data_IF_303358290151
#
_entry.id   IF_303358290151
#
_cell.length_a   1.000
_cell.length_b   1.000
_cell.length_c   1.000
_cell.angle_alpha   90.00
_cell.angle_beta   90.00
_cell.angle_gamma   90.00
#
_symmetry.space_group_name_H-M   'P 1'
#
loop_
_entity.id
_entity.type
_entity.pdbx_description
1 polymer ?
#
# COMPACT_ATOMS: atom_id res chain seq x y z
N UNK A 1 2.30 7.64 23.87
CA UNK A 1 2.60 7.38 22.59
C UNK A 1 2.45 8.56 22.10
N UNK A 2 3.81 8.42 21.08
CA UNK A 2 4.67 9.71 19.98
C UNK A 2 3.66 9.58 19.16
N UNK A 3 3.09 10.89 18.12
CA UNK A 3 2.89 11.17 17.23
C UNK A 3 4.06 11.86 16.54
N UNK A 4 5.05 11.36 15.35
CA UNK A 4 5.65 12.34 14.59
C UNK A 4 5.01 12.72 13.49
N UNK A 5 5.26 13.68 13.00
CA UNK A 5 5.22 14.34 11.43
C UNK A 5 6.23 14.49 10.67
N UNK A 6 6.08 14.31 9.26
CA UNK A 6 6.94 14.44 8.17
C UNK A 6 6.33 15.35 7.43
N UNK A 7 7.15 16.32 7.34
CA UNK A 7 6.70 17.43 5.97
C UNK A 7 6.79 16.87 4.47
N UNK A 8 5.96 16.99 3.82
CA UNK A 8 6.53 17.19 1.99
C UNK A 8 6.19 18.26 1.57
N UNK A 9 7.69 18.79 1.14
CA UNK A 9 7.84 19.48 0.94
C UNK A 9 7.42 19.73 -0.79
N UNK A 10 7.14 20.93 -1.26
CA UNK A 10 6.42 20.96 -2.63
C UNK A 10 7.73 21.81 -3.61
N UNK A 11 8.01 20.90 -4.56
CA UNK A 11 9.72 21.85 -5.62
C UNK A 11 9.28 23.06 -6.36
N UNK A 12 10.14 23.97 -6.50
CA UNK A 12 9.85 24.92 -6.34
C UNK A 12 9.02 25.40 -7.69
N UNK A 13 8.95 24.52 -8.88
CA UNK A 13 8.47 24.63 -10.21
C UNK A 13 7.36 23.79 -10.04
N UNK A 14 6.74 23.63 -8.93
CA UNK A 14 5.79 22.97 -9.34
C UNK A 14 4.59 23.68 -7.84
N UNK A 15 2.82 23.28 -8.09
CA UNK A 15 2.10 24.43 -7.51
C UNK A 15 1.72 22.75 -6.03
N UNK A 16 1.87 21.51 -6.84
CA UNK A 16 1.34 20.31 -6.04
C UNK A 16 2.96 19.36 -5.93
N UNK A 17 2.63 18.38 -4.79
CA UNK A 17 3.83 17.68 -4.53
C UNK A 17 4.06 17.03 -5.40
N UNK A 18 4.88 16.14 -5.02
CA UNK A 18 5.38 15.20 -6.20
C UNK A 18 4.89 13.61 -6.16
N UNK A 19 3.87 13.50 -5.24
CA UNK A 19 3.32 12.06 -5.19
C UNK A 19 3.41 11.72 -3.63
N UNK A 20 3.09 10.11 -3.32
CA UNK A 20 3.07 9.32 -1.97
C UNK A 20 5.19 9.12 -1.89
N UNK A 21 5.71 8.41 -3.47
CA UNK A 21 6.68 8.02 -3.34
C UNK A 21 7.91 9.07 -2.94
N UNK A 22 7.16 10.40 -3.16
CA UNK A 22 8.35 11.40 -3.17
C UNK A 22 8.49 11.85 -1.20
N UNK A 23 6.85 11.95 -0.72
CA UNK A 23 6.29 12.00 0.28
C UNK A 23 7.14 10.74 1.95
N UNK A 24 7.40 9.90 1.37
CA UNK A 24 8.20 7.94 1.77
C UNK A 24 9.76 8.87 1.38
N UNK A 25 10.22 9.17 0.62
CA UNK A 25 11.62 9.60 0.62
C UNK A 25 11.88 10.87 1.63
N UNK A 26 10.98 11.75 1.35
CA UNK A 26 11.61 12.87 2.61
C UNK A 26 11.31 12.38 3.95
N UNK A 27 10.31 11.75 4.15
CA UNK A 27 10.17 10.66 5.62
C UNK A 27 11.54 10.06 5.70
N UNK A 28 11.96 9.28 5.10
CA UNK A 28 13.32 8.81 5.28
C UNK A 28 14.16 9.40 5.18
N UNK A 29 14.11 10.90 4.79
CA UNK A 29 15.97 11.97 5.21
C UNK A 29 15.17 12.64 6.61
N UNK A 30 13.93 12.89 6.95
CA UNK A 30 14.26 13.47 8.00
C UNK A 30 13.91 12.41 9.05
N UNK A 31 13.85 11.40 9.18
CA UNK A 31 13.87 10.33 9.93
C UNK A 31 14.75 8.80 9.43
N UNK A 32 16.16 8.89 9.79
CA UNK A 32 17.00 8.38 8.75
C UNK A 32 17.06 7.03 9.86
N UNK A 33 16.61 6.82 10.87
CA UNK A 33 16.23 5.52 11.63
C UNK A 33 15.40 4.26 10.99
N UNK A 34 14.93 5.15 10.31
CA UNK A 34 13.72 4.47 9.05
C UNK A 34 14.47 3.72 8.42
N UNK A 35 15.55 3.43 8.09
CA UNK A 35 16.22 3.10 6.90
C UNK A 35 17.05 1.80 7.12
N UNK A 36 16.86 1.69 8.51
CA UNK A 36 17.53 0.34 9.35
C UNK A 36 17.12 -0.46 9.79
N UNK A 37 15.35 -0.54 9.43
CA UNK A 37 14.44 -1.33 10.05
C UNK A 37 13.12 -1.43 8.86
N UNK A 38 12.20 -2.04 9.42
CA UNK A 38 11.11 -2.69 8.88
C UNK A 38 9.96 -1.84 9.22
N UNK A 39 9.24 -1.09 8.05
CA UNK A 39 8.26 -0.18 8.78
C UNK A 39 6.94 -0.86 7.69
N UNK A 40 5.68 -0.19 7.86
CA UNK A 40 4.32 -0.74 7.26
C UNK A 40 3.87 0.69 6.71
N UNK A 41 3.54 0.89 5.51
CA UNK A 41 3.22 1.79 4.61
C UNK A 41 1.59 1.40 4.63
N UNK A 42 0.59 2.29 5.12
CA UNK A 42 -0.30 2.52 4.85
C UNK A 42 -1.61 3.94 5.00
N UNK A 43 -2.33 4.47 4.13
CA UNK A 43 -3.12 5.33 3.64
C UNK A 43 -3.91 6.06 5.13
N UNK A 44 -3.91 7.18 5.30
CA UNK A 44 -4.49 7.52 6.41
C UNK A 44 -6.08 7.46 6.20
N UNK A 45 -6.38 6.93 4.90
CA UNK A 45 -7.68 7.25 5.08
C UNK A 45 -8.79 6.09 4.52
N UNK A 46 -8.36 4.79 4.84
CA UNK A 46 -8.64 3.11 4.85
C UNK A 46 -8.59 2.87 6.29
N UNK A 47 -9.52 2.26 6.94
CA UNK A 47 -10.02 1.05 8.09
C UNK A 47 -8.76 -0.08 7.72
N UNK A 48 -8.12 -0.47 8.26
CA UNK A 48 -7.44 -1.68 8.28
C UNK A 48 -7.52 -2.65 9.45
N UNK A 49 -7.91 -3.77 8.97
CA UNK A 49 -7.99 -4.55 10.40
C UNK A 49 -6.92 -5.35 10.66
N UNK A 50 -7.03 -5.36 12.37
CA UNK A 50 -6.09 -5.44 13.41
C UNK A 50 -5.40 -6.69 12.78
N UNK A 51 -5.90 -7.99 12.86
CA UNK A 51 -5.35 -9.17 11.75
C UNK A 51 -4.48 -8.49 10.75
N UNK A 52 -5.27 -8.07 9.59
CA UNK A 52 -3.92 -7.62 8.00
C UNK A 52 -2.58 -7.10 8.89
N UNK A 53 -2.67 -6.21 9.57
CA UNK A 53 -1.49 -5.16 10.40
C UNK A 53 -1.04 -6.23 11.17
N UNK A 54 -1.55 -7.56 12.00
CA UNK A 54 -0.73 -8.46 13.27
C UNK A 54 0.35 -9.13 12.06
N UNK A 55 -0.62 -9.41 10.68
CA UNK A 55 0.20 -10.30 9.66
C UNK A 55 1.63 -9.86 9.11
N UNK A 56 0.88 -8.44 8.77
CA UNK A 56 2.19 -7.47 8.61
C UNK A 56 3.89 -7.67 9.34
N UNK A 57 3.13 -7.88 10.60
CA UNK A 57 4.31 -7.89 11.39
C UNK A 57 4.86 -9.30 12.00
N UNK A 58 4.46 -10.32 11.08
CA UNK A 58 5.08 -11.89 11.77
C UNK A 58 6.46 -11.99 10.97
N UNK A 59 7.17 -12.48 11.21
CA UNK A 59 8.88 -12.84 11.25
C UNK A 59 8.91 -13.38 9.35
N UNK A 60 9.55 -13.64 8.52
CA UNK A 60 9.17 -13.76 7.03
C UNK A 60 10.80 -14.09 6.31
N UNK A 61 10.91 -14.92 6.04
CA UNK A 61 12.31 -14.74 4.79
C UNK A 61 12.17 -14.55 3.94
N UNK A 62 11.57 -13.66 3.66
CA UNK A 62 11.32 -12.79 2.27
C UNK A 62 11.39 -11.54 2.72
N UNK A 63 11.76 -10.40 1.65
CA UNK A 63 12.42 -9.10 2.30
C UNK A 63 10.83 -8.22 2.07
N UNK A 64 9.97 -8.24 1.46
CA UNK A 64 8.40 -7.90 1.74
C UNK A 64 7.55 -8.32 1.58
N UNK A 65 6.15 -7.76 1.96
CA UNK A 65 5.10 -7.95 2.76
C UNK A 65 4.34 -7.11 1.70
N UNK A 66 3.12 -7.21 1.89
CA UNK A 66 1.62 -6.26 1.56
C UNK A 66 0.09 -7.01 2.13
N UNK A 67 -0.81 -6.55 1.90
CA UNK A 67 -2.07 -7.04 2.40
C UNK A 67 -2.99 -6.63 0.80
N UNK A 68 -3.19 -7.91 0.77
CA UNK A 68 -4.52 -8.46 -0.42
C UNK A 68 -5.81 -8.36 0.36
N UNK A 69 -7.17 -8.00 -0.56
CA UNK A 69 -8.26 -8.39 0.17
C UNK A 69 -9.11 -8.74 -1.32
N UNK A 70 -10.01 -10.07 -0.84
CA UNK A 70 -10.15 -11.02 -1.83
C UNK A 70 -11.79 -10.10 -1.80
N UNK A 71 -11.73 -9.85 -3.09
CA UNK A 71 -13.19 -8.75 -3.53
C UNK A 71 -14.53 -9.26 -2.53
N UNK A 72 -14.03 -10.80 -3.00
CA UNK A 72 -15.31 -11.80 -1.76
C UNK A 72 -15.88 -11.02 -0.83
N UNK A 73 -14.49 -10.68 -0.36
CA UNK A 73 -14.64 -10.15 1.20
C UNK A 73 -15.29 -8.76 1.13
N UNK A 74 -15.42 -8.12 0.14
CA UNK A 74 -16.24 -7.05 -0.18
C UNK A 74 -17.74 -6.57 -0.38
N UNK A 75 -18.88 -6.74 -0.07
CA UNK A 75 -20.00 -6.32 -0.41
C UNK A 75 -20.26 -5.42 -1.51
N UNK A 76 -19.44 -4.96 -2.40
CA UNK A 76 -18.95 -4.53 -3.71
C UNK A 76 -20.35 -4.14 -4.87
N UNK A 77 -20.28 -3.59 -5.97
CA UNK A 77 -20.84 -3.77 -7.12
C UNK A 77 -19.59 -3.77 -7.62
N UNK A 78 -20.04 -4.83 -8.51
CA UNK A 78 -18.83 -5.06 -10.31
C UNK A 78 -18.68 -3.50 -9.96
N UNK A 79 -19.26 -2.52 -10.67
CA UNK A 79 -18.92 -0.95 -11.15
C UNK A 79 -18.12 -0.38 -9.76
N UNK A 80 -18.38 -1.07 -8.59
CA UNK A 80 -16.85 -0.24 -7.43
C UNK A 80 -15.88 -1.17 -7.61
N UNK A 81 -15.86 -2.39 -7.93
CA UNK A 81 -14.75 -3.15 -7.42
C UNK A 81 -13.88 -2.94 -9.14
N UNK A 82 -14.09 -2.28 -10.24
CA UNK A 82 -13.37 -2.01 -11.22
C UNK A 82 -13.00 -0.60 -10.82
N UNK A 83 -13.12 0.14 -9.83
CA UNK A 83 -11.95 0.92 -9.62
C UNK A 83 -11.07 0.87 -8.42
N UNK A 84 -10.38 0.05 -8.37
CA UNK A 84 -9.66 -0.90 -7.48
C UNK A 84 -8.51 -1.65 -8.27
N UNK A 85 -7.74 -0.88 -7.79
CA UNK A 85 -6.31 -2.29 -8.47
C UNK A 85 -6.65 -3.57 -7.67
N UNK A 86 -6.68 -4.52 -8.92
CA UNK A 86 -6.23 -6.15 -8.66
C UNK A 86 -5.00 -6.63 -8.87
N UNK A 87 -4.76 -7.57 -8.31
CA UNK A 87 -2.94 -7.67 -7.69
C UNK A 87 -3.25 -9.33 -8.34
N UNK A 88 -2.47 -9.73 -9.13
CA UNK A 88 -2.00 -11.14 -9.79
C UNK A 88 -1.41 -11.17 -8.68
N UNK A 89 -1.54 -12.72 -7.96
CA UNK A 89 -0.52 -13.26 -7.51
C UNK A 89 -0.32 -14.56 -7.47
N UNK A 90 0.97 -15.53 -7.66
CA UNK A 90 1.20 -16.71 -8.03
C UNK A 90 0.36 -17.36 -7.28
N UNK A 91 0.74 -19.08 -7.21
CA UNK A 91 0.39 -19.97 -6.83
C UNK A 91 1.51 -20.12 -5.11
N UNK A 92 2.50 -19.46 -5.38
CA UNK A 92 3.84 -19.53 -4.09
C UNK A 92 3.03 -18.02 -3.87
N UNK A 93 2.13 -17.42 -3.79
CA UNK A 93 1.83 -16.38 -2.65
C UNK A 93 2.98 -14.93 -2.98
N UNK A 94 3.23 -15.12 -4.09
CA UNK A 94 3.86 -13.82 -4.87
C UNK A 94 3.24 -13.06 -5.63
N UNK A 95 3.31 -11.73 -5.44
CA UNK A 95 2.58 -10.68 -6.46
C UNK A 95 3.46 -10.73 -7.20
N UNK A 96 2.63 -10.75 -8.75
CA UNK A 96 3.39 -10.76 -10.44
C UNK A 96 3.06 -9.68 -11.15
N UNK A 97 2.20 -8.62 -10.45
CA UNK A 97 1.55 -7.15 -11.26
C UNK A 97 0.25 -6.96 -10.57
N UNK A 98 0.28 -5.58 -10.70
CA UNK A 98 -0.48 -4.87 -10.26
C UNK A 98 -1.32 -4.26 -10.65
N UNK A 99 -2.69 -4.83 -11.69
CA UNK A 99 -3.92 -3.85 -12.64
C UNK A 99 -4.34 -2.82 -11.98
N UNK A 100 -4.16 -1.37 -12.27
CA UNK A 100 -4.70 -0.85 -11.98
C UNK A 100 -5.73 -0.21 -13.14
N UNK A 101 -7.20 -0.30 -12.31
CA UNK A 101 -8.44 -0.26 -13.08
C UNK A 101 -8.68 -1.38 -14.11
N UNK A 102 -9.09 -2.43 -13.92
CA UNK A 102 -8.71 -3.96 -14.31
C UNK A 102 -10.30 -3.79 -15.56
N UNK A 103 -10.24 -4.40 -16.52
CA UNK A 103 -11.26 -4.58 -17.19
C UNK A 103 -12.31 -5.66 -16.87
N UNK A 104 -13.39 -5.82 -17.01
CA UNK A 104 -14.32 -6.90 -16.15
C UNK A 104 -13.75 -8.19 -16.58
N UNK A 105 -13.34 -8.59 -17.54
CA UNK A 105 -12.49 -10.02 -18.18
C UNK A 105 -11.40 -10.16 -17.41
N UNK A 106 -10.70 -9.12 -16.81
CA UNK A 106 -9.32 -9.45 -15.83
C UNK A 106 -9.61 -9.90 -14.41
N UNK A 107 -10.77 -9.43 -14.32
CA UNK A 107 -11.53 -9.87 -12.29
C UNK A 107 -11.93 -10.95 -12.52
N UNK A 108 -10.94 -11.91 -12.29
CA UNK A 108 -11.69 -13.64 -11.89
C UNK A 108 -12.35 -13.14 -10.65
N UNK A 109 -13.41 -13.63 -10.48
CA UNK A 109 -14.30 -14.14 -9.39
C UNK A 109 -14.09 -15.19 -8.24
#
# INVERSE_FOLDING_TARGET
MCIHFTIQDIPKEREKPLGTADAQKQCLNQYPELKEGFFTVCNGYNLYSVGALKDLKVERNVPNALISYGSSGFKFTDGRLSKFAVMDISVEDFLREIIEKPKFDEIEK
#
